data_IF_424295745868
#
_entry.id   IF_424295745868
#
_cell.length_a   1.000
_cell.length_b   1.000
_cell.length_c   1.000
_cell.angle_alpha   90.00
_cell.angle_beta   90.00
_cell.angle_gamma   90.00
#
_symmetry.space_group_name_H-M   'P 1'
#
loop_
_entity.id
_entity.type
_entity.pdbx_description
1 polymer ?
#
# COMPACT_ATOMS: atom_id res chain seq x y z
N UNK A 1 4.39 10.02 -22.19
CA UNK A 1 3.55 9.07 -20.55
C UNK A 1 2.87 9.59 -20.18
N UNK A 2 1.63 8.74 -20.57
CA UNK A 2 0.43 9.50 -20.22
C UNK A 2 -0.18 8.88 -18.35
N UNK A 3 0.45 9.70 -17.35
CA UNK A 3 -0.06 10.06 -15.97
C UNK A 3 -1.84 9.96 -15.99
N UNK A 4 -2.38 8.52 -15.73
CA UNK A 4 -3.71 8.30 -15.20
C UNK A 4 -3.90 9.35 -13.98
N UNK A 5 -4.85 10.03 -14.02
CA UNK A 5 -5.29 10.76 -12.61
C UNK A 5 -6.02 9.79 -11.75
N UNK A 6 -5.24 9.48 -10.55
CA UNK A 6 -5.81 9.13 -9.20
C UNK A 6 -6.66 10.33 -8.73
N UNK A 7 -8.20 9.78 -8.72
CA UNK A 7 -9.27 10.05 -8.06
C UNK A 7 -9.39 9.00 -6.71
N UNK A 8 -9.96 10.10 -5.81
CA UNK A 8 -11.03 9.73 -4.45
C UNK A 8 -12.31 8.33 -5.30
N UNK A 9 -12.50 7.59 -4.25
CA UNK A 9 -13.35 6.52 -4.98
C UNK A 9 -12.65 5.46 -5.58
N UNK A 10 -11.85 5.89 -6.97
CA UNK A 10 -11.62 4.90 -7.61
C UNK A 10 -11.39 3.82 -7.30
N UNK A 11 -11.34 2.79 -8.05
CA UNK A 11 -11.26 1.50 -7.40
C UNK A 11 -10.23 0.71 -7.43
N UNK A 12 -9.14 -0.02 -6.57
CA UNK A 12 -8.11 -0.52 -6.58
C UNK A 12 -8.56 -2.11 -6.84
N UNK A 13 -7.44 -2.27 -7.64
CA UNK A 13 -7.27 -3.64 -7.55
C UNK A 13 -6.27 -5.02 -7.08
N UNK A 14 -6.42 -5.90 -6.99
CA UNK A 14 -5.03 -6.87 -6.89
C UNK A 14 -4.09 -6.77 -8.11
N UNK A 15 -2.85 -6.68 -7.66
CA UNK A 15 -1.60 -6.68 -8.47
C UNK A 15 -1.38 -8.22 -8.96
N UNK A 16 -1.39 -8.80 -7.72
CA UNK A 16 -1.03 -10.36 -8.12
C UNK A 16 -2.05 -10.97 -7.15
N UNK A 17 -2.37 -12.32 -7.37
CA UNK A 17 -3.15 -13.56 -7.04
C UNK A 17 -2.62 -14.12 -5.40
N UNK A 18 -3.08 -14.06 -4.29
CA UNK A 18 -2.88 -14.29 -3.17
C UNK A 18 -4.21 -14.02 -2.00
N UNK A 19 -3.62 -14.21 -0.31
CA UNK A 19 -4.41 -13.99 0.33
C UNK A 19 -3.73 -13.20 1.34
N UNK A 20 -5.66 -12.11 1.93
CA UNK A 20 -5.14 -11.02 2.39
C UNK A 20 -4.63 -11.32 3.83
N UNK A 21 -3.52 -10.53 4.31
CA UNK A 21 -3.24 -10.93 5.65
C UNK A 21 -3.62 -9.57 6.47
N UNK A 22 -3.91 -8.67 5.86
CA UNK A 22 -4.55 -7.17 6.51
C UNK A 22 -5.42 -6.39 6.01
N UNK A 23 -6.22 -5.92 6.59
CA UNK A 23 -7.47 -5.49 6.26
C UNK A 23 -7.81 -4.85 7.51
N UNK A 24 -7.64 -3.38 7.58
CA UNK A 24 -8.27 -2.22 8.79
C UNK A 24 -9.63 -1.50 8.34
N UNK A 25 -10.77 -2.04 8.52
CA UNK A 25 -11.97 -1.79 7.98
C UNK A 25 -12.09 -0.08 8.87
N UNK A 26 -11.56 -0.14 10.43
CA UNK A 26 -12.13 0.49 11.29
C UNK A 26 -10.76 1.83 11.12
N UNK A 27 -9.96 2.19 10.51
CA UNK A 27 -8.97 2.66 10.40
C UNK A 27 -9.68 3.77 11.22
N UNK A 28 -9.15 4.89 12.04
CA UNK A 28 -9.33 6.03 12.71
C UNK A 28 -8.24 7.32 12.26
N UNK A 29 -8.70 8.31 11.82
CA UNK A 29 -7.70 9.54 11.50
C UNK A 29 -7.25 10.23 13.38
N UNK A 30 -6.31 10.04 13.38
CA UNK A 30 -5.15 10.69 14.49
C UNK A 30 -5.50 12.21 14.53
N UNK A 31 -6.35 12.95 15.37
CA UNK A 31 -6.22 14.51 15.86
C UNK A 31 -5.05 15.19 15.04
N UNK A 32 -5.24 15.95 14.92
CA UNK A 32 -4.08 17.11 14.16
C UNK A 32 -2.92 17.36 14.95
N UNK A 33 -3.39 17.32 16.30
CA UNK A 33 -1.67 17.64 17.40
C UNK A 33 -1.51 16.18 17.53
N UNK A 34 -1.81 15.16 17.29
CA UNK A 34 -1.13 13.74 17.54
C UNK A 34 -0.67 13.19 16.56
N UNK A 35 -1.03 13.78 15.02
CA UNK A 35 -0.80 13.60 13.48
C UNK A 35 0.22 14.41 13.30
N UNK A 36 1.00 15.67 14.06
CA UNK A 36 1.65 16.62 13.83
C UNK A 36 2.65 16.16 14.81
N UNK A 37 2.82 15.25 16.12
CA UNK A 37 3.79 14.72 16.82
C UNK A 37 4.25 13.96 16.60
N UNK A 38 3.73 12.55 15.98
CA UNK A 38 4.10 11.27 15.50
C UNK A 38 5.13 12.24 13.93
N UNK A 39 4.71 12.87 13.16
CA UNK A 39 5.34 13.54 12.13
C UNK A 39 6.96 14.24 12.41
N UNK A 40 6.77 14.80 13.64
CA UNK A 40 8.22 15.20 14.13
C UNK A 40 8.98 13.93 14.90
N UNK A 41 8.47 12.98 15.33
CA UNK A 41 8.98 11.93 15.90
C UNK A 41 9.54 10.97 14.68
N UNK A 42 8.88 10.73 13.86
CA UNK A 42 9.36 9.98 12.82
C UNK A 42 10.29 10.28 12.12
N UNK A 43 10.45 11.61 11.89
CA UNK A 43 12.01 12.24 11.69
C UNK A 43 13.37 11.93 11.27
N UNK A 44 13.95 11.32 11.73
CA UNK A 44 14.62 10.43 12.92
C UNK A 44 14.95 8.62 12.12
N UNK A 45 13.57 8.57 11.89
CA UNK A 45 12.87 7.07 11.64
C UNK A 45 11.83 6.52 12.12
N UNK A 46 11.19 5.70 11.64
CA UNK A 46 9.86 5.23 12.00
C UNK A 46 9.75 3.87 12.21
N UNK A 47 9.03 3.93 13.48
CA UNK A 47 8.65 1.97 13.36
C UNK A 47 8.16 1.64 12.65
N UNK A 48 7.40 0.45 12.55
CA UNK A 48 6.62 -0.48 11.76
C UNK A 48 5.25 -0.11 11.79
N UNK A 49 4.86 0.08 13.52
CA UNK A 49 3.62 0.59 13.93
C UNK A 49 3.03 2.07 13.65
N UNK A 50 4.23 2.89 13.56
CA UNK A 50 3.92 4.49 13.36
C UNK A 50 4.04 4.19 11.50
N UNK A 51 4.69 3.84 11.19
CA UNK A 51 4.21 3.66 9.66
C UNK A 51 2.72 2.91 9.56
N UNK A 52 2.42 2.35 9.71
CA UNK A 52 1.04 1.56 9.76
C UNK A 52 0.26 2.91 9.75
N UNK A 53 0.40 3.82 10.81
CA UNK A 53 -0.41 4.72 11.23
C UNK A 53 -0.62 6.07 9.99
N UNK A 54 0.64 5.97 9.16
CA UNK A 54 1.07 7.24 8.63
C UNK A 54 0.86 6.43 7.13
N UNK A 55 0.58 5.44 6.92
CA UNK A 55 -0.01 4.33 5.62
C UNK A 55 -1.84 4.88 5.63
N UNK A 56 -2.47 4.88 6.89
CA UNK A 56 -3.99 5.12 6.99
C UNK A 56 -4.43 4.29 6.47
N UNK A 57 -5.36 3.59 6.19
CA UNK A 57 -6.18 2.27 6.12
C UNK A 57 -5.84 1.46 4.52
N UNK A 58 -5.08 0.71 5.01
CA UNK A 58 -4.06 -0.30 4.10
C UNK A 58 -5.03 -1.76 4.14
N UNK A 59 -4.80 -2.71 3.00
CA UNK A 59 -4.70 -3.76 2.55
C UNK A 59 -3.87 -4.54 2.34
N UNK A 60 -2.95 -5.04 3.32
CA UNK A 60 -2.27 -6.42 2.68
C UNK A 60 -2.58 -8.11 1.93
N UNK A 61 -1.73 -8.32 0.50
CA UNK A 61 -1.94 -9.33 0.44
C UNK A 61 -0.79 -10.40 0.10
N UNK A 62 -0.85 -11.65 0.98
CA UNK A 62 0.36 -11.86 0.64
C UNK A 62 0.40 -13.18 0.00
N UNK A 63 1.44 -13.36 -1.34
CA UNK A 63 1.21 -14.39 -2.10
C UNK A 63 1.93 -15.39 -1.75
N UNK A 64 1.96 -16.63 -3.03
CA UNK A 64 2.64 -18.05 -2.68
C UNK A 64 4.15 -17.89 -2.57
N UNK A 65 4.36 -17.15 -3.46
CA UNK A 65 6.13 -16.64 -3.45
C UNK A 65 6.57 -16.13 -2.54
N UNK A 66 5.94 -15.32 -1.30
CA UNK A 66 6.34 -15.20 0.26
C UNK A 66 6.50 -13.59 -0.45
N UNK A 67 6.05 -12.75 -1.46
CA UNK A 67 6.21 -11.40 -1.25
C UNK A 67 5.08 -10.73 -0.75
N UNK A 68 4.43 -9.65 -0.09
CA UNK A 68 3.52 -9.23 0.30
C UNK A 68 3.56 -7.91 -0.55
N UNK A 69 2.72 -8.01 -1.30
CA UNK A 69 1.97 -6.15 -1.96
C UNK A 69 1.29 -5.28 -0.52
N UNK A 70 1.23 -4.09 -0.45
CA UNK A 70 0.61 -3.20 0.47
C UNK A 70 -0.14 -2.18 -0.36
N UNK A 71 -1.10 -1.90 -0.19
CA UNK A 71 -2.34 -1.03 -0.60
C UNK A 71 -3.00 -0.15 0.18
N UNK A 72 -2.65 1.36 0.28
CA UNK A 72 -2.45 2.50 1.38
C UNK A 72 -2.87 3.34 1.17
N UNK A 73 -3.47 4.28 2.13
CA UNK A 73 -3.87 5.40 1.86
C UNK A 73 -5.63 5.70 1.38
N UNK A 74 -6.13 4.27 1.48
CA UNK A 74 -7.60 3.94 1.03
C UNK A 74 -8.44 4.22 1.54
N UNK A 75 -9.71 5.24 0.95
CA UNK A 75 -11.01 5.45 1.88
C UNK A 75 -11.95 4.30 2.27
N UNK A 76 -11.65 2.99 1.62
CA UNK A 76 -12.22 1.93 1.98
C UNK A 76 -11.59 0.83 1.51
N UNK A 77 -11.57 -0.38 2.35
CA UNK A 77 -12.00 -1.55 1.92
C UNK A 77 -12.69 -2.34 1.01
N UNK A 78 -12.48 -3.20 -0.11
CA UNK A 78 -13.57 -3.80 -0.82
C UNK A 78 -15.04 -4.37 0.15
N UNK A 79 -16.19 -4.26 -0.04
CA UNK A 79 -16.90 -5.00 0.89
C UNK A 79 -17.20 -6.70 0.75
N UNK A 80 -16.54 -7.12 1.93
CA UNK A 80 -17.16 -8.10 2.53
C UNK A 80 -15.08 -8.70 2.18
N UNK A 81 -14.77 -8.05 1.95
CA UNK A 81 -12.73 -8.35 2.53
C UNK A 81 -12.23 -8.46 3.75
N UNK A 82 -11.54 -9.63 3.93
CA UNK A 82 -11.53 -9.87 5.26
C UNK A 82 -10.09 -10.40 5.17
N UNK A 83 -9.49 -10.42 6.70
CA UNK A 83 -8.14 -11.33 6.82
C UNK A 83 -8.38 -13.27 5.87
N UNK A 84 -7.72 -13.67 5.67
CA UNK A 84 -8.45 -15.01 4.98
C UNK A 84 -9.01 -14.84 3.09
N UNK A 85 -9.11 -13.79 3.36
CA UNK A 85 -10.27 -13.80 1.93
C UNK A 85 -8.18 -14.17 0.87
N UNK A 86 -9.35 -14.76 -0.30
CA UNK A 86 -8.42 -15.12 -1.44
C UNK A 86 -8.64 -14.07 -2.39
N UNK A 87 -7.85 -13.64 -3.21
CA UNK A 87 -7.65 -13.02 -4.31
C UNK A 87 -7.44 -13.13 -5.44
N UNK A 88 -7.60 -13.00 -6.30
CA UNK A 88 -6.85 -13.61 -7.91
C UNK A 88 -6.77 -11.65 -8.44
N UNK A 89 -5.58 -11.84 -9.24
CA UNK A 89 -5.52 -10.49 -10.14
C UNK A 89 -6.12 -10.12 -10.84
N UNK A 90 -6.41 -8.82 -10.50
CA UNK A 90 -7.25 -7.60 -10.91
C UNK A 90 -9.02 -7.92 -10.27
N UNK A 91 -9.10 -8.34 -9.05
CA UNK A 91 -9.78 -8.55 -7.82
C UNK A 91 -9.82 -6.70 -7.10
N UNK A 92 -11.29 -6.63 -6.96
CA UNK A 92 -11.04 -5.30 -6.19
C UNK A 92 -10.83 -5.41 -4.82
N UNK A 93 -9.85 -4.72 -4.53
CA UNK A 93 -9.30 -4.49 -3.13
C UNK A 93 -10.26 -3.45 -2.46
N UNK A 94 -10.33 -2.29 -2.88
CA UNK A 94 -10.73 -1.29 -2.23
C UNK A 94 -10.72 0.02 -2.95
N UNK A 95 -10.70 1.39 -2.57
CA UNK A 95 -11.15 2.54 -2.97
C UNK A 95 -10.06 3.34 -2.75
N UNK A 96 -9.25 4.56 -3.75
CA UNK A 96 -8.06 5.47 -3.19
C UNK A 96 -8.94 6.26 -2.36
N UNK A 97 -8.41 6.61 -1.71
CA UNK A 97 -8.46 8.10 0.13
C UNK A 97 -7.49 8.88 -0.59
N UNK A 98 -7.45 9.03 1.14
CA UNK A 98 -6.34 10.04 1.65
C UNK A 98 -6.02 9.92 3.38
N UNK A 99 -6.73 8.34 3.36
CA UNK A 99 -6.33 8.13 4.69
C UNK A 99 -4.73 7.98 4.93
N UNK A 100 -4.13 8.69 6.93
CA UNK A 100 -3.37 8.73 6.98
C UNK A 100 -2.35 9.96 6.54
N UNK A 101 -2.79 10.89 5.66
CA UNK A 101 -2.48 11.90 4.98
C UNK A 101 -2.84 13.55 5.93
N UNK A 102 -4.16 13.16 6.34
CA UNK A 102 -4.53 14.90 7.21
C UNK A 102 -4.69 15.53 5.89
N UNK A 103 -5.29 14.70 4.70
CA UNK A 103 -5.42 16.10 3.99
C UNK A 103 -4.69 16.12 2.52
N UNK A 104 -5.14 17.11 1.80
CA UNK A 104 -4.41 16.93 0.00
C UNK A 104 -4.83 15.87 -0.82
N UNK A 105 -4.09 15.83 -1.96
CA UNK A 105 -4.47 15.33 -2.90
C UNK A 105 -5.00 13.50 -2.65
N UNK A 106 -5.73 13.00 -3.31
CA UNK A 106 -5.98 11.50 -2.94
C UNK A 106 -5.00 10.92 -3.95
N UNK A 107 -4.27 9.70 -3.28
CA UNK A 107 -3.02 8.76 -3.80
C UNK A 107 -3.38 7.72 -3.54
N UNK A 108 -2.93 6.26 -3.98
CA UNK A 108 -2.71 5.33 -3.87
C UNK A 108 -1.18 5.14 -3.53
N UNK A 109 -0.66 4.57 -2.06
CA UNK A 109 0.46 3.73 -2.30
C UNK A 109 0.44 2.38 -2.22
N UNK A 110 1.29 2.32 -3.82
CA UNK A 110 1.63 0.63 -3.73
C UNK A 110 2.71 0.20 -3.50
N UNK A 111 3.05 -0.62 -2.29
CA UNK A 111 4.56 -1.55 -2.01
C UNK A 111 4.51 -3.13 -2.04
N UNK A 112 5.19 -3.36 -2.86
CA UNK A 112 6.01 -4.79 -2.80
C UNK A 112 6.96 -5.04 -1.95
N UNK A 113 7.20 -5.99 -0.94
CA UNK A 113 7.83 -6.47 -0.22
C UNK A 113 8.59 -7.86 -0.29
N UNK A 114 9.72 -8.19 -0.30
CA UNK A 114 9.91 -9.55 -0.51
C UNK A 114 9.76 -10.24 0.55
N UNK A 115 9.16 -10.14 1.91
CA UNK A 115 8.61 -10.71 2.95
C UNK A 115 7.81 -10.05 3.64
N UNK A 116 7.31 -10.11 5.00
CA UNK A 116 6.28 -9.55 5.85
C UNK A 116 7.15 -7.51 5.24
N UNK A 117 6.15 -6.65 5.22
CA UNK A 117 6.40 -5.34 5.54
C UNK A 117 6.95 -4.65 6.44
N UNK A 118 7.69 -3.61 6.13
CA UNK A 118 8.89 -3.18 7.15
C UNK A 118 9.86 -4.01 7.72
N UNK A 119 10.04 -5.06 7.61
CA UNK A 119 10.28 -6.32 8.22
C UNK A 119 11.35 -7.03 7.36
N UNK A 120 11.32 -6.63 6.00
CA UNK A 120 12.34 -7.14 4.63
C UNK A 120 12.00 -6.01 4.00
N UNK A 121 13.53 -6.45 3.27
CA UNK A 121 13.85 -5.96 2.07
C UNK A 121 12.35 -5.19 0.57
N UNK A 122 12.45 -4.47 0.23
CA UNK A 122 11.12 -3.46 -0.85
C UNK A 122 12.13 -4.49 -2.09
N UNK A 123 10.77 -4.66 -2.84
CA UNK A 123 11.42 -5.15 -4.42
C UNK A 123 11.96 -4.63 -4.75
N UNK A 124 13.43 -5.04 -5.37
CA UNK A 124 14.23 -4.11 -6.03
C UNK A 124 15.09 -2.85 -5.52
N UNK A 125 15.46 -3.17 -4.12
CA UNK A 125 15.97 -2.62 -2.92
C UNK A 125 17.32 -2.14 -3.74
N UNK A 126 18.16 -0.90 -3.36
CA UNK A 126 19.30 -0.77 -4.34
C UNK A 126 19.58 -1.13 -5.63
N UNK A 127 18.43 -1.21 -6.43
CA UNK A 127 18.33 -0.78 -7.85
C UNK A 127 18.39 0.51 -8.19
N UNK A 128 19.23 0.91 -9.42
CA UNK A 128 18.80 2.36 -10.06
C UNK A 128 18.67 2.39 -11.36
N UNK A 129 18.09 3.61 -11.74
CA UNK A 129 18.58 3.65 -13.46
C UNK A 129 17.79 2.82 -14.40
N UNK A 130 18.46 2.42 -15.09
CA UNK A 130 18.12 1.22 -16.02
C UNK A 130 18.00 0.01 -16.10
N UNK A 131 18.78 -0.61 -14.85
CA UNK A 131 18.15 -1.96 -14.68
C UNK A 131 17.39 -1.73 -13.50
N UNK A 132 16.64 -1.08 -12.99
CA UNK A 132 15.87 -0.60 -11.82
C UNK A 132 14.40 -0.86 -13.07
N UNK A 133 14.42 -0.20 -14.02
CA UNK A 133 13.44 -0.26 -15.02
C UNK A 133 13.57 -1.49 -15.59
N UNK A 134 14.01 -2.00 -16.04
CA UNK A 134 13.85 -3.17 -16.77
C UNK A 134 13.76 -4.61 -15.90
N UNK A 135 14.37 -4.29 -14.84
CA UNK A 135 13.27 -5.46 -13.93
C UNK A 135 12.14 -5.27 -13.52
N UNK A 136 11.51 -4.29 -13.53
CA UNK A 136 10.53 -3.57 -12.87
C UNK A 136 9.45 -4.06 -14.08
N UNK A 137 9.86 -3.56 -15.28
CA UNK A 137 8.95 -3.83 -16.31
C UNK A 137 8.62 -5.50 -16.73
N UNK A 138 9.86 -5.76 -16.49
CA UNK A 138 9.91 -7.32 -16.80
C UNK A 138 8.86 -8.41 -15.46
N UNK A 139 9.28 -7.81 -14.16
CA UNK A 139 7.97 -8.20 -13.33
C UNK A 139 6.40 -7.81 -13.21
N UNK A 140 6.17 -6.57 -13.87
CA UNK A 140 4.93 -5.94 -13.89
C UNK A 140 4.36 -6.70 -15.36
N UNK A 141 5.24 -7.44 -16.21
CA UNK A 141 4.97 -7.65 -17.51
C UNK A 141 4.79 -6.12 -18.83
N UNK A 142 5.27 -5.41 -18.26
CA UNK A 142 5.17 -4.24 -19.19
C UNK A 142 6.15 -4.06 -20.11
N UNK A 143 5.80 -3.83 -21.44
CA UNK A 143 6.53 -3.24 -22.58
C UNK A 143 7.79 -2.75 -22.17
#
# INVERSE_FOLDING_TARGET
DACVPVVRGMGVVAAFGGEVVKVDPDFQELSEEAWQALLERVREGASPEELDILRGLEVHVRHPDGRTTVYAHLQAPYPGLKVGSRVHRGDPIGYVGNTGLRGGASRLLFEVWEGEPDRSAFLFQGLEGEELLRRARAFFGLP
#
